data_IF_537167940996
#
_entry.id   IF_537167940996
#
_cell.length_a   1.000
_cell.length_b   1.000
_cell.length_c   1.000
_cell.angle_alpha   90.00
_cell.angle_beta   90.00
_cell.angle_gamma   90.00
#
_symmetry.space_group_name_H-M   'P 1'
#
loop_
_entity.id
_entity.type
_entity.pdbx_description
1 polymer ?
#
# COMPACT_ATOMS: atom_id res chain seq x y z
N UNK A 1 -14.16 -4.96 -10.95
CA UNK A 1 -12.46 -4.25 -10.74
C UNK A 1 -12.35 -3.81 -9.91
N UNK A 2 -10.75 -3.69 -8.92
CA UNK A 2 -11.02 -3.25 -8.54
C UNK A 2 -10.70 -1.57 -9.00
N UNK A 3 -11.09 -0.80 -8.74
CA UNK A 3 -10.83 0.73 -9.21
C UNK A 3 -9.51 1.27 -9.26
N UNK A 4 -8.27 0.83 -9.09
CA UNK A 4 -6.75 0.86 -8.76
C UNK A 4 -6.49 0.48 -9.90
N UNK A 5 -5.50 0.80 -10.66
CA UNK A 5 -4.26 0.09 -11.27
C UNK A 5 -3.70 -1.02 -10.76
N UNK A 6 -3.69 -2.06 -12.21
CA UNK A 6 -3.02 -3.31 -11.56
C UNK A 6 -1.80 -2.68 -12.84
N UNK A 7 -0.67 -3.52 -12.60
CA UNK A 7 0.19 -3.99 -13.28
C UNK A 7 0.12 -6.13 -13.39
N UNK A 8 0.23 -5.75 -14.95
CA UNK A 8 0.41 -7.36 -15.38
C UNK A 8 1.67 -8.20 -15.90
N UNK A 9 2.04 -8.95 -15.16
CA UNK A 9 3.10 -9.22 -16.25
C UNK A 9 2.48 -10.90 -16.79
N UNK A 10 3.05 -11.14 -17.89
CA UNK A 10 3.03 -12.06 -18.80
C UNK A 10 3.73 -13.15 -19.26
N UNK A 11 4.51 -14.27 -19.17
CA UNK A 11 5.25 -15.23 -19.45
C UNK A 11 4.53 -15.97 -20.94
N UNK A 12 4.90 -16.03 -22.04
CA UNK A 12 4.15 -16.21 -23.10
C UNK A 12 4.99 -17.27 -23.57
N UNK A 13 6.73 -17.84 -23.04
CA UNK A 13 6.87 -18.77 -23.33
C UNK A 13 7.39 -19.40 -21.85
N UNK A 14 6.91 -20.59 -21.16
CA UNK A 14 6.99 -21.73 -20.01
C UNK A 14 8.69 -21.37 -19.80
N UNK A 15 9.03 -20.99 -18.70
CA UNK A 15 10.75 -20.59 -18.23
C UNK A 15 11.05 -21.57 -17.66
N UNK A 16 11.99 -22.31 -17.32
CA UNK A 16 12.66 -22.91 -16.30
C UNK A 16 12.89 -22.17 -15.12
N UNK A 17 13.46 -20.54 -15.37
CA UNK A 17 13.39 -19.85 -14.75
C UNK A 17 12.37 -18.98 -14.44
N UNK A 18 12.00 -18.42 -13.00
CA UNK A 18 10.67 -17.66 -12.95
C UNK A 18 11.30 -16.34 -13.46
N UNK A 19 10.12 -15.24 -14.25
CA UNK A 19 10.40 -14.13 -14.45
C UNK A 19 9.24 -13.15 -13.83
N UNK A 20 9.66 -11.90 -13.38
CA UNK A 20 9.06 -11.22 -13.09
C UNK A 20 9.28 -9.66 -12.94
N UNK A 21 8.75 -9.17 -12.03
CA UNK A 21 9.43 -7.99 -11.63
C UNK A 21 10.12 -7.87 -10.05
N UNK A 22 11.18 -6.97 -10.02
CA UNK A 22 11.64 -6.55 -8.68
C UNK A 22 12.16 -4.94 -8.34
N UNK A 23 11.95 -4.70 -7.05
CA UNK A 23 12.14 -3.56 -6.71
C UNK A 23 13.17 -3.31 -5.46
N UNK A 24 14.44 -2.45 -5.53
CA UNK A 24 14.66 -1.76 -3.87
C UNK A 24 13.71 -0.72 -3.51
N UNK A 25 13.55 -1.53 -1.84
CA UNK A 25 12.78 -0.65 -0.90
C UNK A 25 13.40 -0.61 -0.08
N UNK A 26 13.22 0.52 0.85
CA UNK A 26 13.69 0.96 2.12
C UNK A 26 12.77 0.47 3.36
N UNK A 27 13.08 -0.32 4.22
CA UNK A 27 12.08 -0.49 5.15
C UNK A 27 12.37 -0.11 6.76
N UNK A 28 11.90 0.79 7.07
CA UNK A 28 11.87 1.72 8.51
C UNK A 28 11.17 0.27 9.50
N UNK A 29 11.80 0.91 10.49
CA UNK A 29 11.45 0.36 11.65
C UNK A 29 11.80 -1.60 11.44
N UNK A 30 12.78 -1.57 10.94
CA UNK A 30 13.61 -2.82 10.83
C UNK A 30 13.43 -3.97 12.07
N UNK A 31 13.22 -3.25 13.15
CA UNK A 31 13.34 -4.58 14.14
C UNK A 31 12.09 -5.10 14.86
N UNK A 32 11.03 -4.39 14.13
CA UNK A 32 9.18 -4.36 14.26
C UNK A 32 8.68 -5.74 13.58
N UNK A 33 7.76 -6.00 13.81
CA UNK A 33 7.02 -7.11 13.46
C UNK A 33 5.95 -5.74 11.74
N UNK A 34 6.22 -6.35 10.65
CA UNK A 34 5.42 -5.84 9.12
C UNK A 34 4.40 -6.64 8.99
N UNK A 35 3.38 -5.62 8.47
CA UNK A 35 1.97 -6.49 7.80
C UNK A 35 2.33 -5.97 6.25
N UNK A 36 2.33 -6.88 5.79
CA UNK A 36 3.22 -7.15 3.91
C UNK A 36 1.27 -7.50 3.78
N UNK A 37 1.25 -6.88 2.42
CA UNK A 37 -0.35 -7.70 1.96
C UNK A 37 -0.23 -6.96 0.42
N UNK A 38 -1.05 -7.97 -0.32
CA UNK A 38 -0.64 -7.72 -1.92
C UNK A 38 -2.04 -8.06 -2.82
N UNK A 39 -2.55 -7.50 -3.37
CA UNK A 39 -3.93 -8.24 -4.23
C UNK A 39 -3.20 -8.28 -5.50
N UNK A 40 -3.63 -10.15 -5.59
CA UNK A 40 -3.16 -11.03 -7.19
C UNK A 40 -4.39 -11.57 -7.45
N UNK A 41 -4.45 -11.68 -8.80
CA UNK A 41 -5.41 -12.31 -9.70
C UNK A 41 -4.43 -12.66 -11.26
N UNK A 42 -4.98 -14.68 -11.06
CA UNK A 42 -3.98 -15.36 -12.23
C UNK A 42 -4.69 -16.39 -12.68
N UNK A 43 -4.17 -17.24 -13.24
CA UNK A 43 -4.53 -18.56 -13.92
C UNK A 43 -4.79 -20.06 -12.76
N UNK A 44 -4.03 -19.75 -11.77
CA UNK A 44 -4.11 -20.87 -10.86
C UNK A 44 -2.19 -21.29 -10.68
N UNK A 45 -1.31 -20.47 -11.36
CA UNK A 45 0.13 -20.66 -11.31
C UNK A 45 0.47 -20.04 -10.25
N UNK A 46 1.94 -21.06 -9.94
CA UNK A 46 2.84 -20.63 -8.46
C UNK A 46 3.23 -18.97 -8.71
N UNK A 47 3.06 -18.04 -7.64
CA UNK A 47 3.47 -17.02 -7.56
C UNK A 47 4.63 -16.64 -6.72
N UNK A 48 6.15 -16.49 -6.94
CA UNK A 48 7.26 -16.45 -5.59
C UNK A 48 7.25 -15.17 -5.22
N UNK A 49 7.25 -14.72 -3.62
CA UNK A 49 7.52 -13.28 -3.99
C UNK A 49 8.28 -13.60 -2.65
N UNK A 50 9.49 -12.60 -3.01
CA UNK A 50 10.39 -12.57 -1.93
C UNK A 50 10.37 -11.10 -1.61
N UNK A 51 10.59 -11.26 -0.28
CA UNK A 51 11.09 -9.50 0.48
C UNK A 51 12.71 -9.57 1.01
N UNK A 52 13.12 -9.52 1.14
CA UNK A 52 14.91 -9.51 1.36
C UNK A 52 15.04 -11.34 1.50
N UNK A 53 15.83 -11.62 2.65
CA UNK A 53 15.33 -12.88 3.01
C UNK A 53 14.48 -13.41 3.17
N UNK A 54 13.63 -13.10 3.18
CA UNK A 54 11.59 -13.59 3.15
C UNK A 54 11.00 -14.44 2.00
N UNK A 55 10.77 -15.10 1.75
CA UNK A 55 10.05 -15.95 0.68
C UNK A 55 8.74 -16.63 0.55
N UNK A 56 7.87 -16.45 0.01
CA UNK A 56 6.65 -17.29 -0.45
C UNK A 56 5.95 -17.24 -1.11
N UNK A 57 5.36 -18.63 -1.47
CA UNK A 57 4.98 -19.18 -2.36
C UNK A 57 3.74 -19.48 -2.21
N UNK A 58 2.76 -18.78 -2.85
CA UNK A 58 1.24 -18.95 -3.15
C UNK A 58 1.01 -19.11 -4.75
N UNK A 59 -0.31 -19.96 -4.17
CA UNK A 59 -1.26 -20.06 -5.83
C UNK A 59 -2.49 -19.09 -5.84
N UNK A 60 -2.21 -18.64 -7.01
CA UNK A 60 -3.10 -17.51 -7.69
C UNK A 60 -4.66 -17.90 -8.15
N UNK A 61 -5.21 -17.63 -8.08
CA UNK A 61 -6.86 -17.48 -8.37
C UNK A 61 -6.92 -16.47 -9.58
N UNK A 62 -8.26 -17.25 -10.41
CA UNK A 62 -9.40 -16.54 -11.24
C UNK A 62 -9.83 -15.09 -10.92
N UNK A 63 -10.12 -14.84 -9.56
CA UNK A 63 -10.55 -13.96 -8.46
C UNK A 63 -9.60 -13.36 -7.99
N UNK A 64 -9.69 -11.78 -7.86
CA UNK A 64 -9.09 -11.19 -7.14
C UNK A 64 -9.25 -11.51 -5.70
N UNK A 65 -7.89 -11.67 -4.87
CA UNK A 65 -7.74 -12.01 -3.70
C UNK A 65 -6.72 -11.36 -3.16
N UNK A 66 -6.92 -11.37 -1.79
CA UNK A 66 -5.23 -10.62 -1.24
C UNK A 66 -4.71 -11.09 -0.34
N UNK A 67 -3.27 -11.21 -0.53
CA UNK A 67 -2.12 -12.13 0.23
C UNK A 67 -1.99 -11.66 1.25
N UNK A 68 -2.22 -11.40 2.55
CA UNK A 68 -1.60 -10.82 3.86
C UNK A 68 -0.55 -11.33 4.84
N UNK A 69 0.49 -11.40 5.62
CA UNK A 69 1.13 -12.06 6.18
C UNK A 69 1.68 -10.82 7.18
N UNK A 70 1.63 -11.11 7.95
CA UNK A 70 3.05 -10.59 8.85
C UNK A 70 4.13 -11.57 8.88
N UNK A 71 5.33 -10.13 8.86
CA UNK A 71 7.01 -10.45 8.95
C UNK A 71 7.69 -9.92 9.43
N UNK A 72 8.82 -10.68 10.11
CA UNK A 72 9.90 -9.80 10.72
C UNK A 72 11.46 -10.04 10.21
N UNK A 73 11.73 -9.15 9.60
CA UNK A 73 13.36 -9.66 9.34
C UNK A 73 14.09 -9.50 10.45
N UNK A 74 14.93 -10.66 10.10
CA UNK A 74 16.51 -11.35 10.32
C UNK A 74 17.35 -10.03 10.76
N UNK A 75 17.83 -10.17 9.12
CA UNK A 75 18.47 -8.88 8.96
C UNK A 75 18.17 -7.66 8.70
N UNK A 76 19.13 -6.97 9.82
CA UNK A 76 19.25 -5.22 10.28
C UNK A 76 19.78 -4.44 8.82
N UNK A 77 19.83 -4.91 7.70
CA UNK A 77 19.81 -3.87 6.52
C UNK A 77 18.62 -3.42 6.14
N UNK A 78 18.23 -1.98 6.29
CA UNK A 78 17.21 -1.30 5.90
C UNK A 78 16.90 -1.11 4.36
N UNK A 79 17.84 -1.19 3.65
CA UNK A 79 17.51 -1.70 2.11
C UNK A 79 17.48 -3.33 2.06
N UNK A 80 16.18 -3.33 1.29
CA UNK A 80 15.61 -4.89 0.59
C UNK A 80 15.44 -4.86 -0.45
N UNK A 81 15.51 -6.09 -1.04
CA UNK A 81 14.47 -6.26 -2.69
C UNK A 81 13.54 -6.97 -2.41
N UNK A 82 12.17 -6.17 -2.86
CA UNK A 82 10.97 -6.69 -2.97
C UNK A 82 10.74 -7.38 -4.61
N UNK A 83 10.43 -8.70 -4.74
CA UNK A 83 10.47 -9.87 -6.06
C UNK A 83 9.31 -10.39 -6.02
N UNK A 84 8.36 -10.43 -7.42
CA UNK A 84 7.26 -11.14 -7.65
C UNK A 84 7.80 -11.82 -8.61
N UNK A 85 7.38 -13.66 -8.91
CA UNK A 85 8.04 -13.62 -10.15
C UNK A 85 7.23 -14.97 -10.17
N UNK A 86 6.74 -15.15 -11.54
CA UNK A 86 6.13 -16.32 -12.19
C UNK A 86 7.59 -17.21 -13.15
N UNK A 87 6.85 -18.44 -13.67
CA UNK A 87 7.65 -19.15 -14.22
C UNK A 87 6.80 -19.68 -15.66
N UNK A 88 5.27 -19.41 -15.72
CA UNK A 88 4.08 -19.30 -16.82
C UNK A 88 3.06 -18.54 -16.78
N UNK A 89 2.37 -18.34 -17.58
CA UNK A 89 0.93 -17.96 -17.78
C UNK A 89 1.36 -15.88 -17.09
N UNK A 90 -0.24 -15.41 -16.61
CA UNK A 90 -0.22 -14.08 -16.29
C UNK A 90 -0.28 -14.36 -15.00
N UNK A 91 -0.16 -12.91 -14.18
CA UNK A 91 -0.31 -12.90 -13.64
C UNK A 91 -0.87 -11.15 -13.22
N UNK A 92 -2.17 -10.63 -11.97
CA UNK A 92 -2.36 -9.37 -12.29
C UNK A 92 -1.99 -8.88 -10.43
N UNK A 93 -1.33 -7.59 -10.28
CA UNK A 93 -0.67 -7.29 -9.13
C UNK A 93 -0.89 -6.35 -8.84
N UNK A 94 -1.37 -5.30 -7.97
CA UNK A 94 -1.77 -4.40 -7.47
C UNK A 94 -1.74 -4.59 -5.88
N UNK A 95 -2.44 -2.74 -4.90
CA UNK A 95 -1.94 -2.87 -3.77
C UNK A 95 -1.32 -3.13 -2.76
N UNK A 96 0.62 -3.45 -3.26
CA UNK A 96 1.23 -3.95 -2.44
C UNK A 96 1.51 -2.77 -1.44
N UNK A 97 1.32 -3.19 -0.32
CA UNK A 97 1.56 -2.71 0.74
C UNK A 97 2.67 -3.10 2.03
N UNK A 98 3.24 -2.82 2.39
CA UNK A 98 4.52 -3.02 3.54
C UNK A 98 5.12 -2.16 4.46
N UNK A 99 4.07 -2.16 5.91
CA UNK A 99 3.82 -1.35 7.16
C UNK A 99 4.16 -1.88 7.83
N UNK A 100 4.60 -1.27 8.92
CA UNK A 100 4.99 -1.27 10.38
C UNK A 100 3.11 -2.03 11.10
N UNK A 101 3.92 -2.82 11.69
CA UNK A 101 2.13 -3.66 11.98
C UNK A 101 2.00 -2.73 13.26
N UNK A 102 2.97 -2.16 14.33
CA UNK A 102 2.69 -1.05 15.46
C UNK A 102 2.05 0.34 15.06
N UNK A 103 1.28 0.41 14.60
CA UNK A 103 0.60 1.73 13.70
C UNK A 103 -0.63 2.00 14.92
N UNK A 104 -1.10 3.19 14.61
CA UNK A 104 -2.16 3.53 15.61
C UNK A 104 -3.20 3.69 13.79
N UNK A 105 -3.88 3.23 13.65
CA UNK A 105 -5.27 2.90 13.22
C UNK A 105 -4.45 3.02 11.37
N UNK A 106 -3.00 2.47 11.37
CA UNK A 106 -2.87 2.48 10.29
C UNK A 106 -1.71 3.92 10.07
N UNK A 107 -1.78 4.79 11.10
CA UNK A 107 -1.02 5.92 10.85
C UNK A 107 0.25 5.51 11.34
N UNK A 108 1.98 6.36 11.06
CA UNK A 108 2.70 6.37 11.87
C UNK A 108 2.78 6.58 13.25
N UNK A 109 3.34 5.78 13.97
CA UNK A 109 3.04 5.87 15.67
C UNK A 109 3.68 6.91 16.08
N UNK A 110 4.78 6.95 15.77
CA UNK A 110 5.83 7.97 16.47
C UNK A 110 5.55 9.32 15.63
N UNK A 111 4.95 9.86 14.43
CA UNK A 111 4.20 10.75 13.85
C UNK A 111 2.96 11.71 14.62
N UNK A 112 2.29 10.07 14.51
CA UNK A 112 1.19 10.37 15.48
C UNK A 112 1.58 11.00 17.16
N UNK A 113 2.19 10.26 17.43
CA UNK A 113 2.49 10.96 18.76
C UNK A 113 3.59 12.25 19.25
N UNK A 114 4.08 12.63 18.21
CA UNK A 114 4.74 14.14 18.04
C UNK A 114 3.39 15.01 17.61
N UNK A 115 2.32 14.82 17.30
CA UNK A 115 1.19 15.61 16.78
C UNK A 115 0.45 15.50 17.81
N UNK A 116 0.39 15.05 18.88
CA UNK A 116 -0.22 14.54 20.03
C UNK A 116 -0.09 15.54 20.54
N UNK A 117 1.67 15.85 21.21
CA UNK A 117 2.32 16.52 21.75
C UNK A 117 2.64 17.70 21.49
N UNK A 118 2.13 18.21 19.63
CA UNK A 118 1.81 19.73 19.09
C UNK A 118 0.84 20.17 20.16
N UNK A 119 -0.43 19.66 20.17
CA UNK A 119 -1.63 19.54 20.26
C UNK A 119 -2.02 20.45 19.31
N UNK A 120 -2.68 20.16 18.02
CA UNK A 120 -3.06 21.56 17.56
C UNK A 120 -4.22 21.70 17.63
N UNK A 121 -5.06 22.83 17.38
CA UNK A 121 -6.35 23.33 17.79
C UNK A 121 -7.15 22.48 16.53
N UNK A 122 -6.78 23.04 15.28
CA UNK A 122 -7.53 22.33 14.40
C UNK A 122 -6.29 21.92 13.25
N UNK A 123 -6.95 20.87 12.14
CA UNK A 123 -6.45 20.29 11.25
C UNK A 123 -7.00 20.47 9.62
N UNK A 124 -6.69 21.44 8.72
CA UNK A 124 -6.96 21.15 7.68
C UNK A 124 -6.60 20.32 6.78
N UNK A 125 -7.62 19.23 5.88
CA UNK A 125 -7.67 18.35 4.73
C UNK A 125 -8.78 18.30 3.99
N UNK A 126 -8.45 18.37 2.56
CA UNK A 126 -7.28 18.27 1.82
C UNK A 126 -7.01 20.04 1.61
N UNK A 127 -5.82 19.94 1.52
CA UNK A 127 -5.34 21.64 1.28
C UNK A 127 -4.44 21.93 0.19
N UNK A 128 -4.11 22.77 0.12
CA UNK A 128 -3.33 23.73 -1.47
C UNK A 128 -4.01 23.47 -2.37
N UNK A 129 -2.96 22.97 -3.57
CA UNK A 129 -3.62 23.24 -4.73
C UNK A 129 -3.88 21.75 -4.93
N UNK A 130 -3.67 20.75 -4.53
CA UNK A 130 -4.29 19.07 -4.23
C UNK A 130 -5.85 19.20 -4.24
N UNK A 131 -6.30 20.67 -3.39
CA UNK A 131 -8.06 20.30 -3.10
C UNK A 131 -8.75 20.34 -5.16
N UNK A 132 -8.17 21.00 -5.52
CA UNK A 132 -8.42 22.03 -7.00
C UNK A 132 -9.14 20.37 -7.80
N UNK A 133 -8.06 19.38 -7.82
CA UNK A 133 -8.52 17.94 -8.34
C UNK A 133 -9.31 16.94 -7.80
N UNK A 134 -9.21 17.33 -6.15
CA UNK A 134 -9.73 16.33 -5.79
C UNK A 134 -11.24 15.94 -5.25
N UNK A 135 -11.94 14.64 -5.78
CA UNK A 135 -13.19 14.35 -5.91
C UNK A 135 -12.91 13.21 -4.23
N UNK A 136 -13.57 13.69 -3.49
CA UNK A 136 -13.67 12.60 -1.58
C UNK A 136 -14.60 11.28 -2.04
N UNK A 137 -15.69 11.49 -3.12
CA UNK A 137 -15.98 10.19 -3.13
C UNK A 137 -14.58 8.89 -3.71
N UNK A 138 -13.87 9.49 -3.91
CA UNK A 138 -12.48 8.90 -4.40
C UNK A 138 -12.08 8.09 -3.30
N UNK A 139 -12.46 8.98 -2.10
CA UNK A 139 -11.34 8.64 -0.88
C UNK A 139 -12.50 7.66 0.04
N UNK A 140 -13.72 7.07 -0.64
CA UNK A 140 -14.45 6.29 0.25
C UNK A 140 -14.76 5.07 0.46
N UNK A 141 -14.98 4.06 1.46
CA UNK A 141 -15.56 3.07 1.55
C UNK A 141 -13.71 2.48 1.51
N UNK A 142 -14.28 1.13 1.27
CA UNK A 142 -12.91 0.02 1.20
C UNK A 142 -11.82 0.33 -0.03
N UNK A 143 -10.44 0.92 0.89
CA UNK A 143 -9.45 1.60 0.19
C UNK A 143 -9.07 0.58 -1.03
N UNK A 144 -9.22 -0.84 -1.03
CA UNK A 144 -8.83 -1.59 -2.38
C UNK A 144 -9.62 -1.13 -3.35
N UNK A 145 -10.54 -0.63 -3.43
CA UNK A 145 -11.73 -0.34 -4.52
C UNK A 145 -11.96 0.90 -4.67
N UNK A 146 -10.81 2.15 -4.00
CA UNK A 146 -10.73 3.14 -4.55
C UNK A 146 -10.13 3.85 -5.69
N UNK A 147 -10.73 4.75 -6.58
CA UNK A 147 -9.93 4.90 -7.56
C UNK A 147 -8.98 6.06 -7.44
N UNK A 148 -7.83 5.35 -8.26
CA UNK A 148 -6.71 6.61 -8.30
C UNK A 148 -7.16 7.76 -9.21
N UNK A 149 -6.63 8.82 -8.79
CA UNK A 149 -6.47 10.38 -9.71
C UNK A 149 -5.41 10.65 -9.89
N UNK A 150 -5.01 11.21 -10.95
CA UNK A 150 -3.73 12.29 -11.19
C UNK A 150 -3.43 13.56 -11.14
N UNK A 151 -2.30 13.85 -9.67
CA UNK A 151 -2.73 14.62 -9.06
C UNK A 151 -1.66 15.93 -10.06
N UNK A 152 -2.40 16.82 -11.00
CA UNK A 152 -1.94 17.31 -11.75
C UNK A 152 -0.36 18.77 -10.73
N UNK A 153 -1.26 19.25 -9.40
CA UNK A 153 -0.62 19.79 -9.16
C UNK A 153 0.82 19.31 -8.37
N UNK A 154 1.00 17.83 -8.14
CA UNK A 154 2.32 17.63 -7.76
C UNK A 154 3.00 16.34 -8.76
N UNK A 155 2.05 16.14 -10.04
CA UNK A 155 2.57 15.47 -11.25
C UNK A 155 2.51 14.24 -10.62
N UNK A 156 1.74 13.34 -9.57
CA UNK A 156 1.46 12.16 -8.96
C UNK A 156 0.49 11.53 -9.36
N UNK A 157 0.18 10.04 -9.25
CA UNK A 157 -0.66 9.37 -8.65
C UNK A 157 -1.10 9.13 -7.54
N UNK A 158 -2.18 9.74 -7.07
CA UNK A 158 -2.79 9.71 -5.73
C UNK A 158 -3.71 8.44 -5.87
N UNK A 159 -3.43 7.53 -4.50
CA UNK A 159 -4.53 6.22 -4.39
C UNK A 159 -5.60 6.43 -3.40
N UNK A 160 -5.83 7.75 -3.24
CA UNK A 160 -6.83 7.69 -1.90
C UNK A 160 -6.92 6.97 -0.84
N UNK A 161 -5.34 6.61 -0.55
CA UNK A 161 -4.93 5.65 1.11
C UNK A 161 -5.59 6.49 2.28
N UNK A 162 -5.49 7.54 1.97
CA UNK A 162 -6.05 8.25 3.03
C UNK A 162 -7.30 9.03 2.48
N UNK A 163 -8.25 8.96 2.96
CA UNK A 163 -9.82 9.87 2.24
C UNK A 163 -10.47 10.43 3.90
N UNK A 164 -11.89 11.01 3.94
CA UNK A 164 -12.27 11.69 5.02
C UNK A 164 -12.46 10.98 6.10
N UNK A 165 -12.91 9.33 6.33
CA UNK A 165 -12.61 9.11 6.85
C UNK A 165 -11.79 8.58 7.59
N UNK A 166 -10.51 8.08 7.02
CA UNK A 166 -9.16 7.97 7.75
C UNK A 166 -8.78 9.33 7.95
N UNK A 167 -9.27 10.59 7.71
CA UNK A 167 -8.66 12.17 8.48
C UNK A 167 -9.29 12.29 9.61
N UNK A 168 -10.78 12.13 9.49
CA UNK A 168 -11.76 12.29 10.65
C UNK A 168 -11.20 11.25 11.97
N UNK A 169 -10.78 10.11 11.73
CA UNK A 169 -10.21 9.13 12.87
C UNK A 169 -8.79 9.92 13.22
N UNK A 170 -8.22 10.31 12.36
CA UNK A 170 -7.01 10.91 12.65
C UNK A 170 -7.01 11.70 13.75
N UNK A 171 -7.81 12.95 13.39
CA UNK A 171 -8.28 13.98 14.42
C UNK A 171 -8.59 13.76 15.62
N UNK A 172 -9.47 12.50 15.55
CA UNK A 172 -10.13 11.87 16.76
C UNK A 172 -8.79 11.60 17.87
N UNK A 173 -8.11 10.84 17.16
CA UNK A 173 -6.78 10.30 17.37
C UNK A 173 -5.91 11.38 18.20
N UNK A 174 -5.31 12.41 17.19
CA UNK A 174 -4.63 13.67 17.74
C UNK A 174 -5.06 14.69 18.56
N UNK A 175 -6.44 14.30 19.07
CA UNK A 175 -7.56 15.66 20.03
C UNK A 175 -7.34 16.99 19.01
N UNK A 176 -7.54 17.12 17.70
CA UNK A 176 -7.56 18.37 16.74
C UNK A 176 -9.01 18.34 16.42
N UNK A 177 -9.50 19.44 16.28
CA UNK A 177 -10.80 19.66 15.40
C UNK A 177 -10.56 19.54 13.39
N UNK A 178 -11.19 18.56 12.82
CA UNK A 178 -10.93 18.60 11.62
C UNK A 178 -11.52 20.15 10.87
N UNK A 179 -11.05 20.24 10.18
CA UNK A 179 -11.66 21.48 9.00
C UNK A 179 -10.91 20.91 7.68
N UNK A 180 -12.31 20.65 6.67
CA UNK A 180 -12.48 20.43 5.42
C UNK A 180 -12.77 21.03 4.70
N UNK A 181 -12.05 21.23 3.45
CA UNK A 181 -11.91 22.12 2.59
C UNK A 181 -12.78 21.72 1.42
N UNK A 182 -13.45 22.36 1.03
CA UNK A 182 -14.60 21.96 -0.55
C UNK A 182 -14.08 23.03 -1.41
#
# INVERSE_FOLDING_TARGET
GSGKQSQQITIRKKSEKNRGIKQSINVNFINEEHKFSIMLKGTGQKVYIQIGELNFVIKSHTKWFEFKKNIKFNDLKTKKTLSITINSDEIYIANCSLMPKNTIFGFRKDVTKLIQQWLPSYIRWPGGNYLSGYNWFNGVGNKNYRLPFYDYAWYEWENNDVGTDEFMQWCEIVKSEPMITI
#
